data_IF_889458243185
#
_entry.id   IF_889458243185
#
_cell.length_a   1.000
_cell.length_b   1.000
_cell.length_c   1.000
_cell.angle_alpha   90.00
_cell.angle_beta   90.00
_cell.angle_gamma   90.00
#
_symmetry.space_group_name_H-M   'P 1'
#
loop_
_entity.id
_entity.type
_entity.pdbx_description
1 polymer ?
#
# COMPACT_ATOMS: atom_id res chain seq x y z
N UNK A 1 -23.52 6.19 -2.78
CA UNK A 1 -23.41 5.64 -2.45
C UNK A 1 -22.02 4.76 -1.95
N UNK A 2 -21.37 4.32 -0.95
CA UNK A 2 -20.24 3.67 -0.82
C UNK A 2 -20.13 2.31 -0.64
N UNK A 3 -19.16 1.44 -1.49
CA UNK A 3 -19.31 0.06 -1.65
C UNK A 3 -17.39 0.02 -0.84
N UNK A 4 -17.37 -1.49 -0.21
CA UNK A 4 -15.85 -1.67 0.10
C UNK A 4 -15.57 -3.11 -0.44
N UNK A 5 -14.04 -2.89 -0.41
CA UNK A 5 -13.58 -4.04 -1.32
C UNK A 5 -11.95 -4.54 -0.68
N UNK A 6 -12.33 -5.89 0.00
CA UNK A 6 -11.42 -6.49 1.10
C UNK A 6 -10.60 -7.38 -0.30
N UNK A 7 -9.24 -7.31 0.23
CA UNK A 7 -8.08 -8.30 -0.63
C UNK A 7 -7.66 -9.13 0.16
N UNK A 8 -7.16 -10.19 0.75
CA UNK A 8 -6.44 -10.89 1.18
C UNK A 8 -5.17 -11.42 0.32
N UNK A 9 -4.35 -10.65 0.40
CA UNK A 9 -3.02 -10.70 -0.17
C UNK A 9 -2.00 -11.79 0.39
N UNK A 10 -1.65 -12.32 -0.34
CA UNK A 10 0.15 -13.12 0.16
C UNK A 10 1.35 -12.29 -0.60
N UNK A 11 2.45 -12.17 0.23
CA UNK A 11 3.79 -11.44 -0.44
C UNK A 11 4.84 -13.23 -0.28
N UNK A 12 5.53 -12.48 -1.64
CA UNK A 12 6.63 -13.46 -2.09
C UNK A 12 7.60 -13.43 -0.74
N UNK A 13 7.72 -12.43 0.12
CA UNK A 13 8.51 -12.25 1.54
C UNK A 13 9.47 -11.09 1.17
N UNK A 14 9.31 -10.39 -0.07
CA UNK A 14 10.27 -9.03 -0.43
C UNK A 14 9.00 -8.43 -0.20
N UNK A 15 9.25 -6.65 0.28
CA UNK A 15 8.82 -5.48 0.28
C UNK A 15 9.38 -4.06 -0.10
N UNK A 16 9.52 -3.93 -1.41
CA UNK A 16 10.28 -2.43 -1.13
C UNK A 16 9.36 -1.38 -1.48
N UNK A 17 9.80 -0.59 -0.21
CA UNK A 17 8.36 0.66 -0.35
C UNK A 17 9.46 2.03 -0.73
N UNK A 18 9.63 2.88 -1.13
CA UNK A 18 10.20 3.16 -1.55
C UNK A 18 10.03 4.88 -1.16
N UNK A 19 9.83 5.85 -1.03
CA UNK A 19 9.95 7.38 -0.88
C UNK A 19 10.90 8.02 -1.73
N UNK A 20 10.29 9.00 -2.44
CA UNK A 20 11.34 9.88 -3.17
C UNK A 20 10.97 11.53 -2.58
N UNK A 21 12.19 12.41 -2.62
CA UNK A 21 13.68 12.05 -2.98
C UNK A 21 14.29 12.08 -1.44
N UNK A 22 14.53 11.30 -0.64
CA UNK A 22 16.34 11.55 -0.04
C UNK A 22 17.46 10.77 -0.44
N UNK A 23 18.08 11.56 -0.53
CA UNK A 23 19.42 10.85 -1.34
C UNK A 23 20.69 9.97 -0.42
N UNK A 24 20.10 10.41 0.90
CA UNK A 24 21.36 9.33 1.83
C UNK A 24 20.71 8.72 2.96
N UNK A 25 19.70 9.20 3.79
CA UNK A 25 18.74 8.49 4.83
C UNK A 25 17.70 8.37 4.06
N UNK A 26 16.85 6.87 4.06
CA UNK A 26 15.48 6.91 3.62
C UNK A 26 14.71 5.77 4.48
N UNK A 27 13.62 6.17 5.14
CA UNK A 27 12.35 5.48 5.56
C UNK A 27 12.53 4.20 5.09
N UNK A 28 12.30 3.52 6.33
CA UNK A 28 11.65 1.72 5.36
C UNK A 28 10.12 1.73 6.60
N UNK A 29 9.01 1.33 5.62
CA UNK A 29 8.14 1.82 6.45
C UNK A 29 7.62 0.20 6.46
N UNK A 30 6.91 -0.14 7.94
CA UNK A 30 6.24 -1.25 8.40
C UNK A 30 5.30 -1.71 7.80
N UNK A 31 4.58 -1.09 6.75
CA UNK A 31 3.05 -1.28 6.66
C UNK A 31 3.55 -0.80 4.97
N UNK A 32 2.67 -1.06 3.61
CA UNK A 32 2.30 -0.11 2.45
C UNK A 32 1.80 1.01 3.43
N UNK A 33 2.08 2.34 2.68
CA UNK A 33 1.20 3.52 3.24
C UNK A 33 -0.07 4.06 2.32
N UNK A 34 -0.91 4.52 2.48
CA UNK A 34 -2.68 4.03 1.69
C UNK A 34 -1.85 4.45 0.30
N UNK A 35 -1.19 5.45 -0.27
CA UNK A 35 -1.31 5.78 -1.22
C UNK A 35 -0.44 5.00 -2.15
N UNK A 36 0.45 3.67 -1.72
CA UNK A 36 0.66 2.58 -2.41
C UNK A 36 -0.16 1.89 -2.62
N UNK A 37 -1.13 1.19 -1.40
CA UNK A 37 -2.03 0.31 -2.21
C UNK A 37 -3.27 1.50 -2.62
N UNK A 38 -3.64 2.29 -3.32
CA UNK A 38 -3.98 3.01 -4.21
C UNK A 38 -3.05 3.12 -5.63
N UNK A 39 -1.90 3.23 -5.60
CA UNK A 39 -1.06 2.83 -6.94
C UNK A 39 -1.25 1.93 -7.28
N UNK A 40 -1.28 0.30 -6.00
CA UNK A 40 -1.39 -0.62 -6.46
C UNK A 40 -2.73 -1.21 -7.25
N UNK A 41 -3.61 -0.61 -6.30
CA UNK A 41 -4.95 -0.86 -7.49
C UNK A 41 -5.02 0.07 -8.84
N UNK A 42 -4.46 0.97 -9.27
CA UNK A 42 -4.33 1.91 -10.20
C UNK A 42 -3.57 1.11 -11.66
N UNK A 43 -2.63 0.21 -11.33
CA UNK A 43 -2.01 -0.51 -12.23
C UNK A 43 -2.76 -1.55 -12.77
N UNK A 44 -3.57 -2.24 -12.25
CA UNK A 44 -4.52 -3.04 -13.20
C UNK A 44 -5.72 -2.49 -14.00
N UNK A 45 -6.32 -1.49 -13.07
CA UNK A 45 -7.23 -0.51 -13.33
C UNK A 45 -7.09 -0.06 -14.99
N UNK A 46 -5.81 0.92 -14.93
CA UNK A 46 -5.42 1.50 -16.25
C UNK A 46 -5.01 0.34 -17.08
N UNK A 47 -4.56 -1.16 -16.97
CA UNK A 47 -4.49 -2.06 -18.23
C UNK A 47 -5.70 -2.10 -18.56
N UNK A 48 -6.76 -2.19 -17.91
CA UNK A 48 -8.41 -2.77 -18.31
C UNK A 48 -8.54 -1.15 -19.34
N UNK A 49 -8.31 -0.59 -19.10
CA UNK A 49 -8.08 0.55 -20.50
C UNK A 49 -7.20 0.49 -21.30
N UNK A 50 -6.51 -0.43 -21.68
CA UNK A 50 -5.36 -0.30 -22.11
C UNK A 50 -4.33 0.70 -22.12
N UNK A 51 -4.31 1.06 -21.02
CA UNK A 51 -3.35 2.24 -20.64
C UNK A 51 -1.94 1.83 -19.52
N UNK A 52 -0.91 1.72 -19.91
CA UNK A 52 0.44 1.40 -19.16
C UNK A 52 0.79 2.60 -18.50
N UNK A 53 0.51 3.62 -18.72
CA UNK A 53 0.99 4.65 -18.16
C UNK A 53 1.46 4.74 -16.59
N UNK A 54 2.54 4.88 -16.26
CA UNK A 54 3.35 5.11 -15.35
C UNK A 54 3.10 6.72 -13.99
N UNK A 55 3.43 6.95 -15.24
CA UNK A 55 3.65 8.88 -14.80
C UNK A 55 3.23 9.43 -16.35
N UNK A 56 2.39 10.30 -15.97
CA UNK A 56 1.43 11.91 -16.15
C UNK A 56 1.67 12.85 -16.63
N UNK A 57 2.36 13.53 -17.75
CA UNK A 57 2.94 14.91 -17.87
C UNK A 57 1.90 15.56 -17.53
N UNK A 58 2.00 16.38 -17.32
CA UNK A 58 0.72 17.86 -17.09
C UNK A 58 1.43 18.73 -16.70
N UNK A 59 1.47 19.95 -17.74
CA UNK A 59 1.68 21.16 -17.71
C UNK A 59 3.19 21.32 -16.85
N UNK A 60 4.22 21.00 -17.44
CA UNK A 60 5.35 20.24 -16.54
C UNK A 60 6.03 20.21 -15.04
N UNK A 61 4.69 19.65 -14.47
CA UNK A 61 4.67 18.59 -13.23
C UNK A 61 4.84 17.47 -14.13
N UNK A 62 5.33 16.51 -13.15
CA UNK A 62 5.03 15.00 -13.06
C UNK A 62 4.13 14.68 -12.37
N UNK A 63 3.32 13.81 -12.70
CA UNK A 63 2.65 13.28 -11.60
C UNK A 63 2.16 11.77 -11.68
N UNK A 64 1.76 10.60 -10.68
CA UNK A 64 1.81 9.48 -10.74
C UNK A 64 0.41 9.15 -11.52
N UNK A 65 -0.12 8.12 -12.22
CA UNK A 65 -1.05 7.53 -12.87
C UNK A 65 -2.48 6.85 -11.82
N UNK A 66 -1.97 6.67 -10.49
CA UNK A 66 -2.41 6.69 -9.84
C UNK A 66 -3.69 8.07 -9.11
N UNK A 67 -3.47 9.20 -9.37
CA UNK A 67 -4.42 10.05 -9.47
C UNK A 67 -5.25 10.11 -10.53
N UNK A 68 -5.35 9.54 -11.58
CA UNK A 68 -6.57 8.94 -11.75
C UNK A 68 -8.05 8.23 -10.94
N UNK A 69 -7.19 7.38 -10.31
CA UNK A 69 -7.74 6.54 -9.64
C UNK A 69 -8.49 7.08 -7.97
N UNK A 70 -7.34 8.01 -7.73
CA UNK A 70 -7.55 8.57 -5.86
C UNK A 70 -8.93 9.03 -5.87
N UNK A 71 -9.71 9.80 -6.83
CA UNK A 71 -11.03 10.42 -6.59
C UNK A 71 -12.05 10.06 -6.33
N UNK A 72 -12.26 8.48 -6.49
CA UNK A 72 -13.34 7.19 -5.94
C UNK A 72 -12.47 6.64 -4.97
N UNK A 73 -11.43 6.56 -4.18
CA UNK A 73 -10.80 5.77 -3.52
C UNK A 73 -10.48 6.68 -2.46
N UNK A 74 -11.89 6.63 -1.77
CA UNK A 74 -12.09 7.69 -0.22
C UNK A 74 -11.35 7.14 0.69
N UNK A 75 -10.73 5.77 1.05
CA UNK A 75 -10.08 5.11 2.12
C UNK A 75 -9.47 4.54 1.85
N UNK A 76 -8.14 3.99 2.28
CA UNK A 76 -7.34 2.59 1.60
C UNK A 76 -6.58 2.17 3.17
N UNK A 77 -6.77 1.03 3.61
CA UNK A 77 -6.21 0.43 4.82
C UNK A 77 -5.81 -0.74 4.75
N UNK A 78 -4.86 -1.04 5.81
CA UNK A 78 -3.79 -2.65 5.54
C UNK A 78 -3.94 -2.87 7.10
N UNK A 79 -4.03 -4.20 7.34
CA UNK A 79 -3.68 -4.89 8.52
C UNK A 79 -3.14 -6.19 7.65
N UNK A 80 -1.72 -6.22 8.64
CA UNK A 80 -0.82 -7.24 8.20
C UNK A 80 -0.73 -8.43 9.98
N UNK A 81 -0.74 -9.67 9.53
CA UNK A 81 -0.50 -10.58 10.36
C UNK A 81 0.77 -10.77 11.11
N UNK A 82 1.53 -10.49 10.70
CA UNK A 82 2.63 -10.10 11.53
C UNK A 82 3.36 -8.78 11.53
N UNK A 83 4.26 -8.53 11.97
CA UNK A 83 4.84 -7.69 12.33
C UNK A 83 6.22 -7.61 11.24
N UNK A 84 6.19 -6.84 10.13
CA UNK A 84 7.26 -7.12 9.39
C UNK A 84 8.63 -7.01 9.65
N UNK A 85 9.78 -7.68 9.81
CA UNK A 85 10.89 -7.16 10.13
C UNK A 85 11.61 -6.00 9.82
N UNK A 86 11.91 -4.65 9.72
CA UNK A 86 12.65 -3.89 8.58
C UNK A 86 14.34 -4.09 8.80
N UNK A 87 14.83 -4.93 7.76
CA UNK A 87 16.26 -5.28 7.86
C UNK A 87 16.85 -4.03 6.50
N UNK A 88 17.32 -3.02 7.38
CA UNK A 88 18.40 -2.75 6.63
C UNK A 88 19.97 -3.00 6.57
N UNK A 89 19.72 -3.86 5.65
CA UNK A 89 21.02 -5.05 5.46
C UNK A 89 22.53 -4.51 5.28
N UNK A 90 22.76 -3.16 5.26
CA UNK A 90 23.77 -2.79 5.65
C UNK A 90 24.32 -2.64 6.78
N UNK A 91 23.45 -2.72 7.99
CA UNK A 91 23.85 -2.25 9.04
C UNK A 91 24.15 -3.10 10.22
N UNK A 92 23.82 -4.30 9.50
CA UNK A 92 24.34 -5.86 9.86
C UNK A 92 25.97 -6.17 9.86
N UNK A 93 26.26 -5.61 8.45
CA UNK A 93 27.54 -4.97 8.26
C UNK A 93 28.48 -4.12 9.13
N UNK A 94 27.87 -3.11 9.14
CA UNK A 94 28.36 -1.99 10.04
C UNK A 94 28.30 -2.73 11.81
N UNK A 95 27.11 -3.18 12.37
CA UNK A 95 27.40 -3.94 13.38
C UNK A 95 29.02 -4.90 13.69
N UNK A 96 29.17 -5.22 12.78
CA UNK A 96 30.02 -6.16 12.05
C UNK A 96 31.43 -5.52 12.53
N UNK A 97 31.65 -4.57 11.78
CA UNK A 97 32.63 -3.77 11.53
C UNK A 97 32.49 -2.35 12.64
N UNK A 98 31.79 -2.15 13.59
CA UNK A 98 31.78 -0.60 14.31
C UNK A 98 30.88 -1.16 15.66
N UNK A 99 30.89 -2.69 15.68
CA UNK A 99 30.77 -2.59 17.40
C UNK A 99 29.24 -2.27 17.77
N UNK A 100 28.57 -1.22 17.48
CA UNK A 100 27.08 -0.66 17.66
C UNK A 100 26.44 -0.16 16.42
N UNK A 101 25.34 0.01 16.72
CA UNK A 101 24.96 0.20 15.33
C UNK A 101 23.89 1.40 15.48
N UNK A 102 23.97 3.14 14.99
CA UNK A 102 22.77 3.62 14.86
C UNK A 102 21.62 3.43 14.38
N UNK A 103 20.60 3.34 15.09
CA UNK A 103 19.08 3.36 14.46
C UNK A 103 19.05 4.96 13.73
N UNK A 104 19.47 4.56 12.20
CA UNK A 104 18.34 5.87 11.29
C UNK A 104 19.46 5.73 10.23
N UNK A 105 20.18 4.95 9.99
CA UNK A 105 21.13 5.28 8.19
C UNK A 105 21.40 4.34 7.48
N UNK A 106 20.48 4.47 6.76
CA UNK A 106 20.11 3.19 5.94
C UNK A 106 20.64 3.64 4.51
N UNK A 107 21.30 3.75 3.02
CA UNK A 107 21.56 3.99 2.18
C UNK A 107 20.49 2.80 1.03
N UNK A 108 19.87 2.18 1.11
CA UNK A 108 18.71 1.48 0.13
C UNK A 108 17.89 0.95 1.70
N UNK A 109 16.30 1.85 1.36
CA UNK A 109 15.35 1.10 1.79
C UNK A 109 14.74 0.39 1.18
N UNK A 110 14.94 -0.96 1.40
CA UNK A 110 14.13 -2.38 1.11
C UNK A 110 13.58 -2.29 2.58
N UNK A 111 11.93 -2.53 2.77
CA UNK A 111 11.52 -3.04 3.68
C UNK A 111 11.38 -4.84 3.67
N UNK A 112 12.77 -5.29 3.92
CA UNK A 112 12.51 -6.29 3.66
C UNK A 112 12.03 -7.10 4.54
N UNK A 113 10.94 -7.96 4.52
CA UNK A 113 10.20 -9.40 4.70
C UNK A 113 10.83 -10.44 5.05
N UNK A 114 12.46 -9.97 5.04
CA UNK A 114 13.00 -10.95 4.96
C UNK A 114 12.77 -12.37 5.75
N UNK A 115 12.24 -13.51 5.76
CA UNK A 115 12.50 -14.95 6.98
C UNK A 115 10.52 -15.03 7.12
N UNK A 116 9.22 -14.02 6.59
CA UNK A 116 8.67 -15.20 7.04
C UNK A 116 7.66 -15.43 5.82
N UNK A 117 8.43 -16.65 5.42
CA UNK A 117 7.24 -17.24 4.26
C UNK A 117 5.81 -17.06 4.74
N UNK A 118 5.37 -16.74 3.70
CA UNK A 118 3.30 -16.73 3.83
C UNK A 118 3.05 -15.86 4.63
N UNK A 119 3.65 -14.17 4.86
CA UNK A 119 2.95 -13.28 5.10
C UNK A 119 1.46 -12.35 4.38
N UNK A 120 0.59 -13.02 5.51
CA UNK A 120 -0.70 -12.21 4.83
C UNK A 120 -1.11 -10.58 4.89
N UNK A 121 -1.31 -10.09 4.03
CA UNK A 121 -2.07 -8.69 3.98
C UNK A 121 -3.18 -8.34 3.98
N UNK A 122 -4.12 -8.12 4.44
CA UNK A 122 -5.39 -7.86 3.86
C UNK A 122 -5.52 -5.97 3.83
N UNK A 123 -5.56 -6.27 2.56
CA UNK A 123 -6.33 -4.83 2.74
C UNK A 123 -7.62 -4.37 2.02
N UNK A 124 -8.52 -3.01 2.46
CA UNK A 124 -9.40 -2.80 2.10
C UNK A 124 -9.34 -1.57 1.87
N UNK A 125 -10.13 -1.50 0.39
CA UNK A 125 -10.48 0.12 -0.08
C UNK A 125 -11.96 0.56 0.15
N UNK A 126 -12.57 1.62 0.37
CA UNK A 126 -13.77 2.71 0.75
C UNK A 126 -13.61 3.49 -1.02
N UNK A 127 -14.57 2.87 -1.64
CA UNK A 127 -15.04 2.96 -2.87
C UNK A 127 -16.24 3.99 -2.75
N UNK A 128 -16.13 5.27 -3.26
CA UNK A 128 -17.43 5.92 -4.01
C UNK A 128 -18.04 5.76 -5.06
N UNK A 129 -18.98 5.11 -5.21
CA UNK A 129 -19.75 4.72 -6.30
C UNK A 129 -20.23 5.56 -7.47
N UNK A 130 -20.81 6.40 -6.75
CA UNK A 130 -21.08 8.03 -7.64
C UNK A 130 -20.00 8.83 -8.51
N UNK A 131 -18.65 8.99 -7.86
CA UNK A 131 -17.78 9.50 -8.46
C UNK A 131 -17.15 8.14 -9.60
N UNK A 132 -17.11 7.08 -9.08
CA UNK A 132 -16.81 5.93 -10.06
C UNK A 132 -17.35 5.34 -11.39
N UNK A 133 -18.53 5.86 -11.15
CA UNK A 133 -19.49 5.88 -12.50
C UNK A 133 -19.33 7.30 -13.28
N UNK A 134 -18.89 8.00 -12.74
CA UNK A 134 -18.58 9.15 -13.83
C UNK A 134 -17.14 9.37 -14.10
N UNK A 135 -16.19 8.29 -13.64
CA UNK A 135 -14.77 8.04 -13.94
C UNK A 135 -14.89 6.87 -15.15
N UNK A 136 -16.11 6.79 -15.51
CA UNK A 136 -16.02 5.60 -15.95
C UNK A 136 -15.56 4.22 -15.91
N UNK A 137 -15.60 3.36 -14.87
CA UNK A 137 -15.37 2.51 -14.15
C UNK A 137 -16.58 1.90 -13.81
N UNK A 138 -16.68 0.01 -13.42
CA UNK A 138 -17.58 -0.36 -13.06
C UNK A 138 -17.14 -1.31 -11.77
N UNK A 139 -17.66 -1.12 -10.94
CA UNK A 139 -17.71 -1.65 -9.28
C UNK A 139 -17.27 -3.78 -9.66
N UNK A 140 -17.73 -3.90 -10.90
CA UNK A 140 -16.67 -5.73 -11.52
C UNK A 140 -15.78 -4.74 -12.19
N UNK A 141 -15.54 -4.03 -12.66
CA UNK A 141 -13.74 -3.65 -13.07
C UNK A 141 -13.26 -3.20 -11.88
N UNK A 142 -13.60 -2.81 -10.95
CA UNK A 142 -12.58 -2.47 -9.85
C UNK A 142 -12.00 -4.06 -8.92
N UNK A 143 -13.13 -4.61 -8.51
CA UNK A 143 -13.03 -6.18 -8.21
C UNK A 143 -11.97 -7.36 -9.38
N UNK A 144 -12.16 -7.16 -10.77
CA UNK A 144 -11.27 -7.68 -11.46
C UNK A 144 -9.79 -7.13 -11.42
N UNK A 145 -9.88 -5.52 -11.08
CA UNK A 145 -8.66 -4.65 -11.24
C UNK A 145 -7.66 -5.68 -9.20
N UNK A 146 -8.58 -5.31 -8.44
CA UNK A 146 -8.05 -6.40 -7.35
C UNK A 146 -7.47 -7.57 -7.64
N UNK A 147 -8.25 -8.30 -7.97
CA UNK A 147 -7.45 -9.73 -8.66
C UNK A 147 -6.14 -9.32 -9.61
N UNK A 148 -6.27 -8.03 -10.29
CA UNK A 148 -5.00 -8.03 -10.92
C UNK A 148 -3.66 -7.45 -9.99
N UNK A 149 -3.74 -7.12 -8.71
CA UNK A 149 -2.55 -6.65 -8.36
C UNK A 149 -1.35 -7.86 -7.87
N UNK A 150 -0.39 -7.46 -8.84
CA UNK A 150 0.39 -8.29 -8.94
C UNK A 150 1.98 -7.86 -7.73
N UNK A 151 1.50 -6.52 -7.66
CA UNK A 151 2.68 -5.95 -6.65
C UNK A 151 2.38 -5.05 -5.82
N UNK A 152 2.80 -4.77 -4.98
CA UNK A 152 2.73 -2.96 -3.98
C UNK A 152 3.82 -2.72 -3.59
N UNK A 153 3.78 -1.50 -4.09
CA UNK A 153 5.48 -0.36 -4.36
C UNK A 153 6.14 -0.69 -5.31
N UNK A 154 7.33 -1.01 -5.19
CA UNK A 154 8.55 -1.12 -6.47
C UNK A 154 8.49 -2.24 -6.80
N UNK A 155 8.69 -2.64 -8.42
CA UNK A 155 8.65 -3.88 -9.14
C UNK A 155 9.25 -5.62 -8.24
N UNK A 156 9.99 -5.22 -7.35
CA UNK A 156 10.63 -6.36 -6.10
C UNK A 156 9.94 -6.82 -5.68
N UNK A 157 8.50 -6.01 -5.23
CA UNK A 157 7.51 -5.93 -4.31
C UNK A 157 6.31 -7.32 -4.95
N UNK A 158 6.60 -8.37 -5.40
CA UNK A 158 5.45 -9.20 -5.70
C UNK A 158 4.96 -9.80 -4.73
N UNK A 159 3.23 -9.77 -5.20
CA UNK A 159 2.34 -10.47 -4.54
C UNK A 159 1.44 -11.07 -5.15
N UNK A 160 0.76 -12.22 -4.31
CA UNK A 160 -0.52 -12.88 -5.07
C UNK A 160 -1.77 -12.27 -3.97
N UNK A 161 -2.84 -12.40 -4.93
CA UNK A 161 -4.32 -11.93 -4.18
C UNK A 161 -4.84 -13.35 -4.33
N UNK A 162 -5.40 -13.41 -3.05
CA UNK A 162 -5.72 -15.22 -2.73
C UNK A 162 -7.23 -14.99 -2.38
N UNK A 163 -7.74 -13.55 -2.03
CA UNK A 163 -9.41 -13.78 -1.88
C UNK A 163 -9.63 -11.94 -2.16
N UNK A 164 -10.48 -11.90 -2.71
CA UNK A 164 -11.42 -10.98 -2.93
C UNK A 164 -13.08 -10.87 -2.47
N UNK A 165 -13.42 -9.89 -1.22
CA UNK A 165 -14.54 -10.03 -1.17
C UNK A 165 -15.00 -8.48 -1.20
N UNK A 166 -16.05 -8.25 -2.01
CA UNK A 166 -16.71 -7.09 -2.21
C UNK A 166 -18.08 -6.74 -1.44
N UNK A 167 -18.43 -5.73 -0.87
CA UNK A 167 -19.86 -5.39 -0.38
C UNK A 167 -20.19 -3.80 -0.11
N UNK A 168 -21.38 -4.01 0.39
CA UNK A 168 -21.99 -2.11 0.86
C UNK A 168 -21.20 -1.72 2.28
N UNK A 169 -20.95 -0.36 2.08
CA UNK A 169 -20.50 -0.28 3.19
C UNK A 169 -21.29 0.88 4.15
N UNK A 170 -21.50 0.68 5.02
CA UNK A 170 -21.92 1.99 5.87
C UNK A 170 -21.26 2.51 6.71
N UNK A 171 -21.54 3.94 6.72
CA UNK A 171 -20.72 4.55 7.48
C UNK A 171 -21.57 4.65 9.17
N UNK A 172 -21.07 4.43 10.11
CA UNK A 172 -21.24 4.11 11.65
C UNK A 172 -20.67 5.21 12.31
N UNK A 173 -21.23 6.31 13.01
CA UNK A 173 -20.36 6.95 14.07
C UNK A 173 -20.44 6.16 15.65
N UNK A 174 -19.62 5.80 16.32
CA UNK A 174 -19.56 5.46 17.83
C UNK A 174 -18.42 5.66 18.43
N UNK A 175 -18.92 5.32 19.79
CA UNK A 175 -17.63 5.92 20.83
C UNK A 175 -16.79 5.03 20.60
N UNK A 176 -16.58 3.48 20.85
CA UNK A 176 -15.49 2.82 20.90
C UNK A 176 -15.93 2.11 19.68
N UNK A 177 -14.70 1.68 18.94
CA UNK A 177 -14.25 0.65 18.12
C UNK A 177 -13.10 -0.16 17.98
N UNK A 178 -13.48 -1.22 17.69
CA UNK A 178 -11.95 -2.10 17.45
C UNK A 178 -12.26 -2.60 16.33
N UNK A 179 -10.66 -2.15 15.83
CA UNK A 179 -9.99 -2.30 14.58
C UNK A 179 -8.45 -3.30 14.25
N UNK A 180 -8.41 -4.33 13.25
CA UNK A 180 -7.18 -4.61 13.30
C UNK A 180 -6.37 -4.10 11.89
N UNK A 181 -6.76 -2.73 12.09
CA UNK A 181 -6.60 -2.18 10.46
C UNK A 181 -5.90 -0.90 10.79
N UNK A 182 -4.82 -0.33 9.97
CA UNK A 182 -4.32 0.73 10.01
C UNK A 182 -5.36 2.31 10.06
N UNK A 183 -5.06 2.59 11.19
CA UNK A 183 -5.95 4.31 10.95
C UNK A 183 -5.28 5.42 11.51
N UNK A 184 -5.65 6.58 10.57
CA UNK A 184 -4.81 7.85 11.49
C UNK A 184 -4.86 7.83 12.96
N UNK A 185 -3.66 8.11 13.67
CA UNK A 185 -4.22 9.39 15.03
C UNK A 185 -3.63 10.13 14.98
N UNK A 186 -4.71 11.35 15.20
CA UNK A 186 -4.52 12.57 14.73
C UNK A 186 -3.04 13.05 16.99
N UNK A 187 -2.78 13.07 16.58
CA UNK A 187 -1.36 13.86 17.23
C UNK A 187 -1.40 13.68 18.84
N UNK A 188 -1.98 12.63 19.56
CA UNK A 188 -2.08 11.86 20.77
C UNK A 188 -0.98 10.96 20.90
N UNK A 189 0.30 11.31 21.86
CA UNK A 189 1.18 10.94 21.97
C UNK A 189 0.86 9.35 22.74
N UNK A 190 0.69 8.35 22.35
CA UNK A 190 0.41 7.34 22.56
C UNK A 190 1.91 6.88 23.29
N UNK A 191 1.62 7.08 24.69
CA UNK A 191 2.44 6.54 26.05
C UNK A 191 2.46 5.00 25.37
N UNK A 192 3.50 4.51 25.27
CA UNK A 192 3.76 3.01 25.11
C UNK A 192 4.43 2.44 26.29
#
# INVERSE_FOLDING_TARGET
MFHYVKADIKSSGVMAIRSVPQSKMRMAYHYPPPGTLVGALSYPLLHLKNSRKEVIYEGKNFKSAAEEVLPFVKWATVSVSERPKVYGTLLKINRLYHGSVGSGVTSLPFSLNYGVKDHKITVIYLIDGEVLQKSGYTLKEVERAVWGITRIGSRESIVSVENVEMGRAELKRTEEANTRFAFPVEDRIIEG
#
